data_IF_624018607217
#
_entry.id   IF_624018607217
#
_cell.length_a   1.000
_cell.length_b   1.000
_cell.length_c   1.000
_cell.angle_alpha   90.00
_cell.angle_beta   90.00
_cell.angle_gamma   90.00
#
_symmetry.space_group_name_H-M   'P 1'
#
loop_
_entity.id
_entity.type
_entity.pdbx_description
1 polymer ?
#
# COMPACT_ATOMS: atom_id res chain seq x y z
N UNK A 1 2.22 18.53 -14.07
CA UNK A 1 0.95 19.41 -13.66
C UNK A 1 -0.43 18.90 -14.31
N UNK A 2 -0.62 19.79 -15.54
CA UNK A 2 -1.26 19.67 -16.37
C UNK A 2 -2.11 18.52 -17.18
N UNK A 3 -1.32 17.56 -17.51
CA UNK A 3 -1.66 16.30 -17.84
C UNK A 3 -2.78 15.53 -16.86
N UNK A 4 -2.09 15.43 -15.43
CA UNK A 4 -2.41 14.97 -14.32
C UNK A 4 -3.81 15.35 -13.91
N UNK A 5 -3.96 16.77 -13.74
CA UNK A 5 -5.08 17.17 -13.70
C UNK A 5 -6.09 17.25 -14.27
N UNK A 6 -6.10 17.06 -15.97
CA UNK A 6 -7.05 16.76 -17.13
C UNK A 6 -7.66 15.36 -16.87
N UNK A 7 -6.69 14.40 -16.65
CA UNK A 7 -6.62 12.78 -16.33
C UNK A 7 -7.50 13.11 -15.32
N UNK A 8 -7.73 13.40 -14.32
CA UNK A 8 -7.85 13.07 -12.68
C UNK A 8 -9.67 14.06 -13.01
N UNK A 9 -9.69 14.76 -13.88
CA UNK A 9 -10.87 15.46 -13.91
C UNK A 9 -11.84 14.79 -15.13
N UNK A 10 -11.05 14.41 -15.99
CA UNK A 10 -11.81 13.11 -17.11
C UNK A 10 -12.66 12.05 -16.26
N UNK A 11 -11.39 11.38 -15.28
CA UNK A 11 -12.07 10.36 -14.15
C UNK A 11 -13.19 10.71 -13.49
N UNK A 12 -13.03 12.13 -12.76
CA UNK A 12 -13.84 12.18 -11.63
C UNK A 12 -15.54 12.40 -12.44
N UNK A 13 -14.85 12.85 -13.99
CA UNK A 13 -16.69 13.32 -14.44
C UNK A 13 -17.49 12.04 -14.77
N UNK A 14 -16.61 11.13 -15.34
CA UNK A 14 -16.61 9.70 -15.82
C UNK A 14 -17.44 8.79 -14.93
N UNK A 15 -16.99 8.99 -13.69
CA UNK A 15 -16.93 8.17 -12.39
C UNK A 15 -18.62 8.66 -12.09
N UNK A 16 -18.81 10.45 -11.89
CA UNK A 16 -19.82 10.99 -11.60
C UNK A 16 -21.08 10.36 -12.14
N UNK A 17 -21.08 10.13 -13.54
CA UNK A 17 -21.85 10.00 -14.32
C UNK A 17 -22.53 8.70 -14.08
N UNK A 18 -21.81 7.21 -14.17
CA UNK A 18 -21.74 6.04 -13.89
C UNK A 18 -22.20 5.86 -12.53
N UNK A 19 -22.33 6.68 -11.52
CA UNK A 19 -22.71 6.65 -10.03
C UNK A 19 -24.06 7.53 -10.34
N UNK A 20 -24.56 8.45 -11.10
CA UNK A 20 -25.89 8.97 -11.03
C UNK A 20 -26.53 8.26 -11.77
N UNK A 21 -26.58 7.50 -13.24
CA UNK A 21 -26.96 6.67 -13.85
C UNK A 21 -27.34 5.44 -12.72
N UNK A 22 -26.36 5.03 -12.28
CA UNK A 22 -27.22 3.92 -10.88
C UNK A 22 -27.81 4.34 -10.26
N UNK A 23 -27.46 5.13 -9.63
CA UNK A 23 -28.31 5.71 -8.34
C UNK A 23 -30.33 6.13 -8.96
N UNK A 24 -30.39 6.72 -10.28
CA UNK A 24 -31.73 6.81 -10.50
C UNK A 24 -31.93 5.61 -11.32
N UNK A 25 -31.68 4.95 -11.04
CA UNK A 25 -32.33 3.32 -11.45
C UNK A 25 -32.49 2.46 -10.42
N UNK A 26 -32.26 2.84 -9.01
CA UNK A 26 -32.40 2.18 -7.39
C UNK A 26 -33.85 2.67 -7.08
N UNK A 27 -34.77 1.61 -6.68
CA UNK A 27 -35.83 1.89 -6.06
C UNK A 27 -36.11 2.76 -4.93
N UNK A 28 -36.30 3.82 -4.41
CA UNK A 28 -36.19 4.04 -3.63
C UNK A 28 -37.96 4.09 -2.79
N UNK A 29 -38.08 3.96 -1.51
CA UNK A 29 -39.31 3.92 -0.91
C UNK A 29 -39.60 5.22 -0.06
N UNK A 30 -40.13 6.44 -1.02
CA UNK A 30 -39.71 7.52 -0.41
C UNK A 30 -38.87 9.01 -0.42
N UNK A 31 -39.34 10.05 0.06
CA UNK A 31 -38.39 11.40 0.22
C UNK A 31 -36.73 10.61 0.98
N UNK A 32 -35.86 10.82 0.02
CA UNK A 32 -34.13 10.66 0.49
C UNK A 32 -34.63 11.68 1.15
N UNK A 33 -33.68 12.05 2.54
CA UNK A 33 -32.82 12.82 3.13
C UNK A 33 -31.90 13.11 2.55
N UNK A 34 -31.15 13.77 2.23
CA UNK A 34 -29.98 14.57 1.85
C UNK A 34 -28.97 13.88 2.46
N UNK A 35 -28.94 14.76 4.03
CA UNK A 35 -27.92 14.74 4.81
C UNK A 35 -28.39 14.18 6.13
N UNK A 36 -27.99 13.10 6.85
CA UNK A 36 -28.30 12.29 8.24
C UNK A 36 -27.35 11.88 9.02
N UNK A 37 -27.16 12.71 10.24
CA UNK A 37 -26.14 12.62 11.26
C UNK A 37 -25.57 11.53 11.59
N UNK A 38 -26.59 10.23 11.47
CA UNK A 38 -26.70 9.01 11.53
C UNK A 38 -25.58 7.80 10.92
N UNK A 39 -25.65 8.02 9.61
CA UNK A 39 -25.43 8.16 8.65
C UNK A 39 -23.72 8.59 8.76
N UNK A 40 -23.54 9.87 8.66
CA UNK A 40 -22.40 10.30 8.41
C UNK A 40 -21.54 9.94 9.81
N UNK A 41 -22.11 9.43 10.78
CA UNK A 41 -21.50 9.00 11.92
C UNK A 41 -20.55 7.80 12.07
N UNK A 42 -21.93 6.89 11.61
CA UNK A 42 -21.36 5.74 10.55
C UNK A 42 -19.99 5.65 9.88
N UNK A 43 -20.20 6.15 9.05
CA UNK A 43 -18.95 6.78 7.83
C UNK A 43 -17.41 7.53 8.70
N UNK A 44 -17.83 8.49 9.14
CA UNK A 44 -16.88 8.73 10.30
C UNK A 44 -15.81 8.20 11.13
N UNK A 45 -16.94 7.02 11.74
CA UNK A 45 -16.13 6.02 12.19
C UNK A 45 -15.04 4.99 11.04
N UNK A 46 -15.37 5.16 10.18
CA UNK A 46 -14.41 4.55 9.30
C UNK A 46 -13.51 5.58 8.57
N UNK A 47 -13.82 6.33 7.97
CA UNK A 47 -13.07 7.52 7.68
C UNK A 47 -11.75 8.09 7.91
N UNK A 48 -12.23 8.97 9.53
CA UNK A 48 -11.33 9.41 10.17
C UNK A 48 -10.03 8.54 10.36
N UNK A 49 -9.93 7.01 10.79
CA UNK A 49 -9.00 6.06 11.29
C UNK A 49 -8.15 6.04 10.00
N UNK A 50 -8.98 5.73 8.40
CA UNK A 50 -8.04 5.57 7.36
C UNK A 50 -7.52 6.98 7.01
N UNK A 51 -8.02 8.51 7.11
CA UNK A 51 -6.95 9.11 6.93
C UNK A 51 -6.28 9.70 7.62
N UNK A 52 -6.37 9.28 9.15
CA UNK A 52 -4.81 9.28 10.17
C UNK A 52 -4.29 8.45 9.67
N UNK A 53 -4.05 6.70 9.37
CA UNK A 53 -3.32 6.07 9.04
C UNK A 53 -2.77 6.76 7.60
N UNK A 54 -3.31 7.23 6.68
CA UNK A 54 -2.32 7.52 5.58
C UNK A 54 -1.58 8.78 5.96
N UNK A 55 -2.00 9.66 6.60
CA UNK A 55 -0.90 10.86 7.23
C UNK A 55 0.28 10.52 7.96
N UNK A 56 -0.08 9.38 8.78
CA UNK A 56 1.05 8.92 9.70
C UNK A 56 2.07 8.23 8.39
N UNK A 57 1.26 7.22 7.30
CA UNK A 57 2.63 6.78 6.64
C UNK A 57 3.05 7.26 5.59
N UNK A 58 2.45 8.88 5.08
CA UNK A 58 3.20 10.00 4.38
C UNK A 58 4.45 10.77 5.98
N UNK A 59 4.13 11.16 6.77
CA UNK A 59 4.93 11.67 7.85
C UNK A 59 6.36 10.15 7.74
N UNK A 60 5.45 9.02 7.95
CA UNK A 60 6.91 8.21 8.27
C UNK A 60 7.90 8.11 6.76
N UNK A 61 7.12 8.13 5.55
CA UNK A 61 8.26 8.21 4.91
C UNK A 61 9.01 9.02 4.68
N UNK A 62 8.38 10.49 4.86
CA UNK A 62 9.81 12.08 4.83
C UNK A 62 10.35 11.83 5.87
N UNK A 63 10.26 11.41 6.98
CA UNK A 63 11.39 11.00 7.75
C UNK A 63 12.35 9.85 7.43
N UNK A 64 11.92 8.96 7.36
CA UNK A 64 12.79 7.88 6.24
C UNK A 64 13.90 8.40 4.60
N UNK A 65 12.63 9.54 4.60
CA UNK A 65 13.76 10.26 2.95
C UNK A 65 14.69 11.03 3.59
N UNK A 66 14.31 11.83 5.02
CA UNK A 66 15.44 12.58 5.58
C UNK A 66 16.40 11.88 5.91
N UNK A 67 16.26 10.77 6.43
CA UNK A 67 17.26 9.56 6.92
C UNK A 67 18.87 9.49 5.77
N UNK A 68 17.42 8.91 4.49
CA UNK A 68 18.09 8.66 2.96
C UNK A 68 19.24 9.91 2.75
N UNK A 69 18.82 11.19 2.79
CA UNK A 69 19.12 12.25 2.42
C UNK A 69 20.62 12.47 3.34
N UNK A 70 20.78 12.30 4.42
CA UNK A 70 21.80 11.91 5.11
C UNK A 70 23.21 11.34 4.76
N UNK A 71 22.73 10.06 3.19
CA UNK A 71 23.30 9.29 2.52
C UNK A 71 24.45 9.73 1.61
N UNK A 72 23.89 11.01 1.05
CA UNK A 72 24.41 11.85 -0.69
C UNK A 72 23.30 11.63 -1.67
N UNK A 73 24.00 12.19 -2.43
CA UNK A 73 22.48 12.24 -3.95
C UNK A 73 22.75 11.65 -4.82
N UNK A 74 23.97 10.49 -4.21
CA UNK A 74 23.65 9.01 -5.21
C UNK A 74 23.01 8.32 -4.68
N UNK A 75 23.16 8.06 -3.48
CA UNK A 75 22.11 6.91 -2.49
C UNK A 75 20.61 7.45 -3.07
N UNK A 76 20.27 8.47 -2.68
CA UNK A 76 19.01 9.58 -3.02
C UNK A 76 18.41 9.24 -4.05
N UNK A 77 19.30 9.14 -5.62
CA UNK A 77 18.72 9.08 -6.29
C UNK A 77 18.50 7.27 -6.61
N UNK A 78 19.16 6.78 -6.17
CA UNK A 78 18.91 5.31 -6.43
C UNK A 78 17.96 4.80 -6.09
N UNK A 79 17.76 5.13 -4.28
CA UNK A 79 16.37 5.03 -3.81
C UNK A 79 15.15 5.24 -4.42
N UNK A 80 15.28 6.66 -4.92
CA UNK A 80 13.95 7.42 -5.89
C UNK A 80 13.82 6.33 -6.91
N UNK A 81 14.24 6.01 -7.44
CA UNK A 81 14.37 5.00 -8.94
C UNK A 81 13.69 3.66 -8.38
N UNK A 82 14.09 3.08 -7.33
CA UNK A 82 13.50 2.04 -6.64
C UNK A 82 12.24 1.97 -5.94
N UNK A 83 12.19 3.45 -5.24
CA UNK A 83 10.79 3.48 -4.61
C UNK A 83 9.95 3.79 -5.93
N UNK A 84 10.10 4.33 -6.86
CA UNK A 84 9.38 4.40 -8.34
C UNK A 84 8.90 2.91 -8.60
N UNK A 85 9.38 1.88 -8.62
CA UNK A 85 9.25 0.78 -8.78
C UNK A 85 8.35 -0.22 -7.75
N UNK A 86 8.73 0.20 -6.37
CA UNK A 86 8.23 -0.44 -5.73
C UNK A 86 6.88 -0.23 -5.23
N UNK A 87 6.85 1.22 -5.56
CA UNK A 87 5.54 1.87 -5.31
C UNK A 87 4.31 1.12 -6.24
N UNK A 88 4.72 1.18 -7.74
CA UNK A 88 4.33 -0.12 -9.04
C UNK A 88 3.46 -1.40 -8.13
N UNK A 89 4.34 -1.90 -7.58
CA UNK A 89 4.13 -3.30 -6.94
C UNK A 89 3.65 -3.35 -5.92
N UNK A 90 3.09 -2.13 -4.95
CA UNK A 90 2.59 -1.77 -3.24
C UNK A 90 1.42 -1.56 -4.11
N UNK A 91 1.10 -0.35 -4.62
CA UNK A 91 0.03 -0.01 -5.88
C UNK A 91 -1.15 -1.09 -6.29
N UNK A 92 -0.58 -2.13 -6.91
CA UNK A 92 -0.93 -3.68 -7.29
C UNK A 92 -1.76 -4.07 -6.57
N UNK A 93 -0.97 -4.48 -5.40
CA UNK A 93 -1.18 -5.70 -4.36
C UNK A 93 -2.18 -4.75 -3.00
N UNK A 94 -2.46 -3.55 -2.91
CA UNK A 94 -3.40 -2.62 -2.26
C UNK A 94 -4.30 -2.37 -3.00
N UNK A 95 -4.94 -2.28 -4.40
CA UNK A 95 -6.14 -2.60 -5.04
C UNK A 95 -6.04 -4.08 -5.10
N UNK A 96 -5.83 -4.90 -4.96
CA UNK A 96 -6.25 -6.43 -4.84
C UNK A 96 -6.68 -6.67 -3.33
N UNK A 97 -6.46 -5.94 -2.39
CA UNK A 97 -6.39 -5.72 -0.80
C UNK A 97 -7.87 -4.86 -0.55
N UNK A 98 -8.27 -4.06 -1.48
CA UNK A 98 -9.42 -3.04 -1.57
C UNK A 98 -10.39 -3.92 -2.04
N UNK A 99 -10.48 -4.60 -3.47
CA UNK A 99 -11.05 -5.88 -3.33
C UNK A 99 -11.62 -6.60 -2.91
N UNK A 100 -10.21 -7.52 -2.42
CA UNK A 100 -11.01 -8.29 -0.58
C UNK A 100 -11.72 -7.77 0.00
N UNK A 101 -11.33 -5.92 0.26
CA UNK A 101 -12.26 -5.24 1.29
C UNK A 101 -14.08 -5.42 1.33
N UNK A 102 -13.79 -5.01 -0.34
CA UNK A 102 -15.86 -4.99 -0.69
C UNK A 102 -16.45 -6.31 -1.00
N UNK A 103 -15.50 -7.42 -0.91
CA UNK A 103 -16.19 -8.69 -1.18
C UNK A 103 -16.19 -9.11 0.01
N UNK A 104 -15.41 -8.78 1.28
CA UNK A 104 -16.01 -9.09 2.38
C UNK A 104 -16.98 -8.19 3.41
N UNK A 105 -17.32 -6.75 3.06
CA UNK A 105 -18.00 -5.92 3.39
C UNK A 105 -19.74 -7.17 3.09
N UNK A 106 -19.37 -7.37 1.65
CA UNK A 106 -21.05 -7.59 0.81
C UNK A 106 -21.07 -9.08 1.40
N UNK A 107 -20.05 -9.92 1.46
CA UNK A 107 -20.57 -11.24 2.09
C UNK A 107 -20.77 -10.90 3.87
N UNK A 108 -20.24 -10.12 4.50
CA UNK A 108 -20.52 -9.85 5.89
C UNK A 108 -22.03 -9.41 5.87
N UNK A 109 -22.76 -8.54 5.10
CA UNK A 109 -23.68 -8.15 5.06
C UNK A 109 -24.87 -9.01 4.61
N UNK A 110 -24.69 -9.97 3.66
CA UNK A 110 -25.18 -10.92 3.04
C UNK A 110 -24.72 -12.36 4.39
N UNK A 111 -24.72 -12.16 5.81
CA UNK A 111 -24.19 -13.66 6.75
C UNK A 111 -23.85 -14.74 6.14
N UNK A 112 -22.79 -14.16 4.84
CA UNK A 112 -22.13 -15.23 4.20
C UNK A 112 -20.65 -15.83 4.55
N UNK A 113 -20.34 -16.06 6.23
CA UNK A 113 -19.09 -16.22 6.79
C UNK A 113 -18.22 -17.24 6.00
N UNK A 114 -18.46 -18.42 5.68
CA UNK A 114 -17.83 -19.14 4.71
C UNK A 114 -16.98 -18.81 3.41
N UNK A 115 -17.74 -17.95 2.81
CA UNK A 115 -17.13 -17.24 1.75
C UNK A 115 -16.23 -15.99 1.88
N UNK A 116 -16.11 -15.29 2.98
CA UNK A 116 -15.31 -14.44 3.26
C UNK A 116 -13.99 -15.55 3.87
N UNK A 117 -14.39 -16.54 4.28
CA UNK A 117 -13.06 -17.66 4.61
C UNK A 117 -12.05 -17.58 3.27
N UNK A 118 -13.27 -18.01 2.16
CA UNK A 118 -12.60 -19.05 0.72
C UNK A 118 -12.39 -17.75 0.03
N UNK A 119 -13.02 -16.60 -0.02
CA UNK A 119 -12.45 -15.21 -0.43
C UNK A 119 -10.99 -15.13 0.29
N UNK A 120 -10.46 -15.02 1.18
CA UNK A 120 -9.90 -14.63 1.81
C UNK A 120 -8.19 -15.36 1.40
N UNK A 121 -8.37 -17.08 1.49
CA UNK A 121 -7.81 -17.95 0.86
C UNK A 121 -7.71 -17.97 -0.59
N UNK A 122 -8.12 -17.46 -1.79
CA UNK A 122 -8.38 -17.45 -2.93
C UNK A 122 -7.90 -16.09 -2.92
N UNK A 123 -7.76 -14.97 -2.15
CA UNK A 123 -6.65 -13.86 -2.14
C UNK A 123 -5.42 -13.65 -2.05
N UNK A 124 -5.11 -14.60 -0.74
CA UNK A 124 -3.82 -14.88 -0.68
C UNK A 124 -3.36 -15.79 -1.65
N UNK A 125 -4.02 -17.16 -2.35
CA UNK A 125 -3.34 -17.60 -3.72
C UNK A 125 -3.06 -16.41 -4.90
N UNK A 126 -3.79 -15.53 -5.09
CA UNK A 126 -3.88 -14.60 -5.97
C UNK A 126 -2.69 -13.85 -6.08
N UNK A 127 -2.80 -13.31 -4.85
CA UNK A 127 -1.16 -12.36 -4.36
C UNK A 127 -0.29 -12.69 -4.50
N UNK A 128 0.20 -14.22 -4.02
CA UNK A 128 1.26 -14.57 -4.73
C UNK A 128 1.63 -15.88 -5.71
N UNK A 129 0.47 -15.75 -6.25
CA UNK A 129 0.46 -15.83 -7.67
C UNK A 129 1.07 -14.76 -8.47
N UNK A 130 1.21 -13.59 -8.14
CA UNK A 130 1.49 -12.19 -8.98
C UNK A 130 2.93 -11.89 -8.26
N UNK A 131 3.07 -12.09 -7.15
CA UNK A 131 4.08 -11.97 -6.47
C UNK A 131 5.31 -12.97 -7.06
N UNK A 132 5.48 -14.38 -7.36
CA UNK A 132 6.65 -15.12 -7.78
C UNK A 132 7.38 -14.28 -8.96
N UNK A 133 6.36 -13.73 -10.32
CA UNK A 133 6.94 -13.33 -11.43
C UNK A 133 7.72 -11.87 -11.00
N UNK A 134 6.86 -11.23 -10.25
CA UNK A 134 7.19 -10.17 -10.33
C UNK A 134 8.82 -10.02 -8.96
N UNK A 135 9.19 -11.04 -8.14
CA UNK A 135 10.07 -11.51 -7.28
C UNK A 135 10.95 -11.78 -8.03
N UNK A 136 10.74 -12.44 -9.22
CA UNK A 136 11.91 -13.36 -9.92
C UNK A 136 12.59 -12.13 -11.19
N UNK A 137 11.78 -10.92 -11.09
CA UNK A 137 11.79 -9.74 -12.59
C UNK A 137 12.88 -8.71 -11.28
N UNK A 138 12.41 -8.58 -10.30
CA UNK A 138 13.22 -8.08 -9.11
C UNK A 138 14.43 -8.43 -9.14
N UNK A 139 14.78 -9.44 -8.48
CA UNK A 139 16.09 -10.27 -8.34
C UNK A 139 16.72 -10.33 -9.69
N UNK A 140 16.51 -10.81 -10.43
CA UNK A 140 17.23 -11.43 -11.63
C UNK A 140 17.56 -9.60 -13.11
N UNK A 141 16.53 -9.50 -12.89
CA UNK A 141 16.59 -8.25 -13.86
C UNK A 141 16.60 -6.63 -13.30
N UNK A 142 16.95 -6.76 -11.80
CA UNK A 142 16.66 -5.00 -11.30
C UNK A 142 17.73 -3.98 -11.68
N UNK A 143 18.69 -4.69 -12.20
CA UNK A 143 19.98 -3.74 -13.19
C UNK A 143 18.87 -2.99 -13.48
N UNK A 144 18.72 -3.31 -15.33
CA UNK A 144 17.78 -2.96 -16.69
C UNK A 144 16.66 -2.23 -15.58
N UNK A 145 15.80 -2.75 -14.79
CA UNK A 145 14.38 -2.09 -14.29
C UNK A 145 14.78 -0.65 -13.51
N UNK A 146 16.30 -0.24 -13.22
CA UNK A 146 16.54 0.34 -12.30
C UNK A 146 17.45 2.03 -13.17
N UNK A 147 17.81 1.46 -14.24
CA UNK A 147 18.24 2.07 -15.22
C UNK A 147 17.25 2.67 -16.00
N UNK A 148 15.74 2.11 -15.94
CA UNK A 148 14.92 3.09 -16.67
C UNK A 148 14.73 3.91 -15.85
N UNK A 149 15.21 4.46 -14.77
CA UNK A 149 14.99 5.88 -14.09
C UNK A 149 16.09 6.52 -13.64
N UNK A 150 17.44 5.78 -14.20
CA UNK A 150 19.25 6.75 -13.83
C UNK A 150 19.58 6.57 -15.34
N UNK A 151 19.88 7.76 -15.70
CA UNK A 151 20.48 7.63 -16.71
C UNK A 151 21.83 7.42 -16.63
N UNK A 152 22.70 6.54 -15.89
CA UNK A 152 23.70 6.19 -15.50
C UNK A 152 24.41 4.44 -15.26
N UNK A 153 24.44 3.60 -16.17
CA UNK A 153 23.89 1.91 -15.95
C UNK A 153 24.75 1.90 -14.94
N UNK A 154 25.42 2.48 -14.58
CA UNK A 154 26.90 2.25 -13.45
C UNK A 154 26.97 2.91 -12.31
N UNK A 155 27.35 2.92 -11.20
CA UNK A 155 28.00 3.75 -9.69
C UNK A 155 26.93 3.84 -8.84
N UNK A 156 27.51 4.38 -7.94
CA UNK A 156 26.74 4.36 -6.76
C UNK A 156 25.14 4.35 -6.63
N UNK A 157 24.50 4.66 -7.22
CA UNK A 157 22.68 5.38 -7.09
C UNK A 157 22.39 3.73 -8.01
N UNK A 158 23.04 3.12 -8.94
CA UNK A 158 22.60 2.29 -9.68
C UNK A 158 22.55 0.64 -8.34
N UNK A 159 23.87 1.01 -7.43
CA UNK A 159 24.04 -0.31 -6.47
C UNK A 159 22.96 0.01 -5.65
N UNK A 160 23.34 1.13 -5.39
CA UNK A 160 21.96 1.33 -4.04
C UNK A 160 20.59 0.62 -4.52
N UNK A 161 19.79 1.19 -5.69
CA UNK A 161 18.82 0.94 -6.20
C UNK A 161 18.44 -0.84 -6.53
N UNK A 162 19.15 -1.10 -7.04
CA UNK A 162 19.32 -2.54 -7.20
C UNK A 162 19.40 -3.71 -5.85
N UNK A 163 20.22 -3.01 -4.45
CA UNK A 163 20.10 -3.57 -3.44
C UNK A 163 18.92 -3.42 -2.98
N UNK A 164 18.13 -2.39 -2.97
CA UNK A 164 16.75 -2.17 -2.09
C UNK A 164 15.80 -3.13 -2.73
N UNK A 165 15.85 -3.58 -4.12
CA UNK A 165 15.12 -3.70 -5.02
C UNK A 165 15.21 -5.61 -4.43
N UNK A 166 16.37 -5.75 -4.48
CA UNK A 166 16.40 -7.52 -3.94
C UNK A 166 16.67 -8.02 -2.81
N UNK A 167 16.67 -6.61 -1.55
CA UNK A 167 16.38 -6.89 -0.32
C UNK A 167 14.64 -7.13 0.02
N UNK A 168 13.85 -6.27 -0.82
CA UNK A 168 12.79 -5.99 -0.28
C UNK A 168 12.14 -7.02 -1.03
N UNK A 169 12.36 -7.64 -2.36
CA UNK A 169 11.52 -8.07 -3.17
C UNK A 169 11.04 -9.02 -2.58
N UNK A 170 11.74 -10.20 -2.23
CA UNK A 170 11.39 -11.65 -1.31
C UNK A 170 10.48 -11.45 -0.45
N UNK A 171 10.14 -10.31 -0.05
CA UNK A 171 8.94 -9.90 1.58
C UNK A 171 7.81 -9.71 0.34
N UNK A 172 7.61 -9.22 -0.45
CA UNK A 172 6.12 -8.89 -0.89
C UNK A 172 5.57 -10.20 -0.69
N UNK A 173 5.49 -11.46 -0.44
CA UNK A 173 4.99 -12.15 -0.35
C UNK A 173 4.39 -11.61 1.37
N UNK A 174 5.26 -11.52 2.19
CA UNK A 174 4.58 -10.73 3.72
C UNK A 174 4.09 -9.93 3.40
N UNK A 175 4.07 -8.69 2.69
CA UNK A 175 3.29 -7.62 2.52
C UNK A 175 2.17 -7.61 1.89
N UNK A 176 1.99 -8.61 0.72
CA UNK A 176 0.94 -8.96 -0.09
C UNK A 176 -0.28 -9.98 0.70
N UNK A 177 0.50 -10.80 2.12
CA UNK A 177 -0.74 -11.40 2.92
C UNK A 177 -1.03 -10.10 4.18
N UNK A 178 -0.36 -9.37 4.27
CA UNK A 178 -0.79 -8.16 5.13
C UNK A 178 -1.60 -7.48 4.42
N UNK A 179 -1.47 -7.30 2.90
CA UNK A 179 -2.32 -6.06 2.39
C UNK A 179 -4.13 -7.15 2.62
N UNK A 180 -3.98 -8.31 2.01
CA UNK A 180 -5.17 -9.04 2.16
C UNK A 180 -6.29 -9.10 3.31
N UNK A 181 -5.06 -9.05 4.51
CA UNK A 181 -6.02 -9.58 5.29
C UNK A 181 -6.16 -7.90 5.97
N UNK A 182 -5.23 -6.73 6.09
CA UNK A 182 -5.85 -5.26 6.15
C UNK A 182 -7.08 -5.14 5.70
N UNK A 183 -7.24 -5.60 3.95
CA UNK A 183 -8.59 -5.61 3.08
C UNK A 183 -9.89 -6.49 4.56
N UNK A 184 -9.51 -7.52 4.62
CA UNK A 184 -10.41 -8.12 5.60
C UNK A 184 -10.86 -7.45 6.77
N UNK A 185 -9.55 -6.91 7.40
CA UNK A 185 -10.18 -6.14 8.40
C UNK A 185 -10.69 -5.33 8.11
N UNK A 186 -10.90 -4.35 7.12
CA UNK A 186 -11.73 -3.24 6.81
C UNK A 186 -13.19 -3.50 6.35
N UNK A 187 -12.96 -4.04 5.32
CA UNK A 187 -14.30 -5.00 5.28
C UNK A 187 -15.56 -5.77 6.25
N UNK A 188 -14.72 -5.81 7.40
CA UNK A 188 -15.64 -6.23 8.87
C UNK A 188 -15.77 -5.33 9.61
N UNK A 189 -15.18 -3.90 9.24
CA UNK A 189 -15.65 -2.67 9.86
C UNK A 189 -14.62 -2.97 11.08
N UNK A 190 -13.50 -3.75 11.40
CA UNK A 190 -12.34 -3.98 12.49
C UNK A 190 -11.26 -2.99 12.74
N UNK A 191 -11.96 -1.54 12.73
CA UNK A 191 -10.38 -0.46 11.96
C UNK A 191 -9.77 -0.39 13.36
N UNK A 192 -10.33 -0.65 14.48
CA UNK A 192 -9.07 -0.76 15.76
C UNK A 192 -8.03 -1.37 15.52
N UNK A 193 -7.96 -2.86 15.05
CA UNK A 193 -7.32 -3.70 14.70
C UNK A 193 -6.46 -3.52 13.69
N UNK A 194 -7.21 -2.92 12.70
CA UNK A 194 -6.20 -2.60 11.54
C UNK A 194 -5.54 -1.51 11.71
N UNK A 195 -5.75 -0.52 12.66
CA UNK A 195 -5.11 0.52 12.89
C UNK A 195 -4.02 0.21 13.67
N UNK A 196 -3.97 -0.66 14.77
CA UNK A 196 -2.75 -1.30 15.84
C UNK A 196 -2.01 -1.81 14.85
N UNK A 197 -2.53 -2.77 13.49
CA UNK A 197 -0.63 -3.42 12.88
C UNK A 197 -0.50 -2.43 11.75
N UNK A 198 -1.44 -1.31 11.56
CA UNK A 198 -0.92 -0.19 10.66
C UNK A 198 0.49 0.54 11.37
N UNK A 199 -0.04 1.08 12.64
CA UNK A 199 0.65 1.83 13.40
C UNK A 199 2.28 1.06 13.64
N UNK A 200 2.49 -0.43 14.03
CA UNK A 200 2.85 -1.03 14.70
C UNK A 200 4.15 -1.20 13.70
N UNK A 201 3.66 -1.28 12.08
CA UNK A 201 4.25 -1.35 10.99
C UNK A 201 4.93 -0.10 11.08
N UNK A 202 4.35 0.97 11.16
CA UNK A 202 5.13 2.62 10.99
C UNK A 202 5.80 2.67 11.68
N UNK A 203 5.68 2.31 13.05
CA UNK A 203 6.66 2.76 14.33
C UNK A 203 8.05 1.87 14.21
N UNK A 204 7.62 0.46 13.97
CA UNK A 204 8.85 -0.10 14.01
C UNK A 204 9.72 0.33 12.32
N UNK A 205 8.82 0.14 11.99
CA UNK A 205 10.02 0.80 10.40
C UNK A 205 10.57 1.76 10.68
N UNK A 206 10.25 2.99 10.84
CA UNK A 206 10.77 4.35 11.06
C UNK A 206 11.67 4.26 12.55
N UNK A 207 11.28 4.13 13.93
CA UNK A 207 12.36 3.28 14.21
C UNK A 207 14.00 2.65 14.25
N UNK A 208 13.30 1.07 13.12
CA UNK A 208 14.56 0.48 12.57
C UNK A 208 15.41 1.41 11.62
N UNK A 209 14.95 1.94 10.93
CA UNK A 209 15.36 3.24 9.81
C UNK A 209 16.09 3.73 10.59
N UNK A 210 16.04 4.20 11.31
CA UNK A 210 16.77 5.39 12.11
C UNK A 210 18.10 4.71 12.62
N UNK A 211 17.86 3.93 13.91
CA UNK A 211 18.30 3.40 14.51
C UNK A 211 19.62 2.50 14.12
N UNK A 212 18.95 1.49 12.60
CA UNK A 212 19.85 0.64 11.79
C UNK A 212 21.07 1.27 10.91
N UNK A 213 20.35 2.78 10.66
CA UNK A 213 21.01 3.76 9.66
C UNK A 213 22.34 3.93 10.47
N UNK A 214 22.32 3.75 11.81
CA UNK A 214 23.27 4.77 12.19
C UNK A 214 24.09 3.65 12.79
N UNK A 215 24.15 2.28 12.61
CA UNK A 215 24.92 1.33 12.46
C UNK A 215 25.96 0.70 11.65
N UNK A 216 26.63 -0.29 11.29
CA UNK A 216 28.01 -0.53 10.05
C UNK A 216 26.62 -1.24 9.30
N UNK A 217 25.54 -1.70 9.02
CA UNK A 217 24.22 -1.55 8.38
C UNK A 217 24.48 -0.31 7.30
N UNK A 218 24.47 0.89 7.94
CA UNK A 218 23.86 2.02 6.55
C UNK A 218 22.86 2.27 6.14
N UNK A 219 22.48 2.29 4.68
CA UNK A 219 21.87 1.96 3.95
C UNK A 219 21.01 0.91 3.73
N UNK A 220 21.95 -0.28 4.18
CA UNK A 220 20.67 -2.00 4.30
C UNK A 220 20.15 -2.07 5.68
N UNK A 221 20.63 -1.62 6.28
CA UNK A 221 19.34 -1.24 7.90
C UNK A 221 18.64 -0.97 7.10
N UNK A 222 18.45 0.59 6.63
CA UNK A 222 16.95 0.92 6.27
C UNK A 222 16.28 0.48 5.50
N UNK A 223 16.91 -0.31 4.74
CA UNK A 223 16.06 -1.03 3.49
C UNK A 223 15.81 -2.97 4.65
N UNK A 224 15.88 -2.86 5.24
CA UNK A 224 15.87 -4.28 6.35
C UNK A 224 14.47 -4.13 7.58
N UNK A 225 14.27 -2.39 7.46
CA UNK A 225 13.22 -2.32 8.60
C UNK A 225 12.27 -2.27 7.99
N UNK A 226 12.19 -2.25 6.53
CA UNK A 226 10.60 -2.12 5.91
C UNK A 226 10.05 -3.67 5.71
N UNK A 227 11.12 -5.11 5.64
CA UNK A 227 10.26 -6.50 6.00
C UNK A 227 10.00 -7.07 7.07
N UNK A 228 11.35 -6.16 8.23
CA UNK A 228 10.92 -6.41 9.95
C UNK A 228 9.29 -5.75 10.31
N UNK A 229 8.68 -4.19 9.87
CA UNK A 229 8.05 -3.99 10.08
C UNK A 229 6.45 -4.73 9.29
N UNK A 230 6.51 -4.82 8.35
CA UNK A 230 5.63 -5.85 7.63
C UNK A 230 5.60 -7.45 8.19
N UNK A 231 6.63 -7.90 8.25
CA UNK A 231 6.24 -9.08 9.44
C UNK A 231 6.02 -9.01 10.86
N UNK A 232 6.19 -8.08 11.28
CA UNK A 232 5.35 -8.14 13.14
C UNK A 232 4.20 -7.32 12.89
N UNK A 233 3.65 -6.54 11.86
CA UNK A 233 2.44 -6.32 11.61
C UNK A 233 1.78 -7.37 10.93
N UNK A 234 1.93 -8.53 10.36
CA UNK A 234 1.16 -9.42 9.82
C UNK A 234 1.06 -10.52 11.11
N UNK A 235 2.08 -10.95 11.90
CA UNK A 235 2.01 -11.42 13.45
C UNK A 235 0.73 -11.15 13.84
#
# INVERSE_FOLDING_TARGET
AWATFLCQGVSCVLALVVVFRRFVKLPTAGKVKIFSWNHFGRFAVIAIPSILQQSFISVGNIIIQSVINSFGAAVMAGYSAAVKLNNMVITSLTTLGNGISNYTAQNLGASKYDRIKSGFRAGIKLVWALCVPLVALYVFAGQPLVHIFLDSPTGQAMDTGVAFLRIIAPFYFIVSAKLVSDGVLRGAGLMKKFMVATFTDLVLRVALAEILSRTALGTTGIWISWPIGWGVATA
#
